data_IF_273529459977
#
_entry.id   IF_273529459977
#
_cell.length_a   1.000
_cell.length_b   1.000
_cell.length_c   1.000
_cell.angle_alpha   90.00
_cell.angle_beta   90.00
_cell.angle_gamma   90.00
#
_symmetry.space_group_name_H-M   'P 1'
#
loop_
_entity.id
_entity.type
_entity.pdbx_description
1 polymer ?
#
# COMPACT_ATOMS: atom_id res chain seq x y z
N UNK A 1 -52.05 -6.48 15.31
CA UNK A 1 -52.06 -4.92 14.54
C UNK A 1 -50.90 -4.30 15.59
N UNK A 2 -49.62 -3.43 14.96
CA UNK A 2 -49.12 -2.93 15.76
C UNK A 2 -49.35 -1.51 15.51
N UNK A 3 -49.30 -0.78 17.37
CA UNK A 3 -49.82 0.64 17.26
C UNK A 3 -48.84 1.27 16.84
N UNK A 4 -47.85 1.00 16.17
CA UNK A 4 -46.44 1.91 16.09
C UNK A 4 -46.66 1.97 14.64
N UNK A 5 -46.84 3.20 14.16
CA UNK A 5 -46.19 3.85 12.68
C UNK A 5 -45.12 3.31 12.46
N UNK A 6 -44.82 2.67 11.25
CA UNK A 6 -43.57 2.76 10.74
C UNK A 6 -43.67 3.33 9.25
N UNK A 7 -42.11 4.10 8.61
CA UNK A 7 -42.33 4.63 7.29
C UNK A 7 -42.12 4.00 6.43
N UNK A 8 -42.95 3.87 5.16
CA UNK A 8 -43.02 2.77 4.29
C UNK A 8 -41.54 2.70 3.50
N UNK A 9 -41.28 1.72 2.79
CA UNK A 9 -39.97 1.75 1.91
C UNK A 9 -40.37 2.89 0.79
N UNK A 10 -39.57 3.99 0.48
CA UNK A 10 -40.25 4.60 -0.67
C UNK A 10 -38.86 4.64 -1.74
N UNK A 11 -38.86 4.84 -2.91
CA UNK A 11 -37.52 4.75 -3.79
C UNK A 11 -37.11 6.36 -3.61
N UNK A 12 -35.42 5.67 -3.56
CA UNK A 12 -34.37 6.47 -2.85
C UNK A 12 -33.68 6.61 -3.95
N UNK A 13 -33.37 7.40 -4.62
CA UNK A 13 -32.48 8.18 -5.87
C UNK A 13 -31.28 7.72 -5.35
N UNK A 14 -30.30 7.71 -6.56
CA UNK A 14 -28.78 7.78 -6.50
C UNK A 14 -28.48 9.25 -6.22
N UNK A 15 -27.39 9.78 -5.67
CA UNK A 15 -27.04 10.61 -5.53
C UNK A 15 -26.14 11.34 -6.80
N UNK A 16 -26.97 12.34 -7.58
CA UNK A 16 -26.86 13.12 -9.09
C UNK A 16 -25.93 14.35 -8.92
N UNK A 17 -25.04 14.82 -8.44
CA UNK A 17 -24.79 16.22 -8.08
C UNK A 17 -24.46 17.09 -9.19
N UNK A 18 -25.14 18.22 -9.47
CA UNK A 18 -24.55 18.99 -10.97
C UNK A 18 -23.44 20.05 -11.03
N UNK A 19 -22.49 19.94 -9.47
CA UNK A 19 -21.05 20.14 -9.97
C UNK A 19 -20.38 18.96 -8.77
N UNK A 20 -18.97 18.90 -9.65
CA UNK A 20 -18.18 18.10 -8.41
C UNK A 20 -17.38 18.47 -7.54
N UNK A 21 -17.46 17.94 -6.60
CA UNK A 21 -17.20 18.40 -5.12
C UNK A 21 -15.68 19.19 -5.19
N UNK A 22 -14.91 18.89 -6.10
CA UNK A 22 -13.49 18.63 -5.98
C UNK A 22 -12.89 19.37 -7.41
N UNK A 23 -12.49 20.50 -7.99
CA UNK A 23 -12.64 20.93 -9.00
C UNK A 23 -11.43 20.17 -9.78
N UNK A 24 -10.27 19.65 -8.75
CA UNK A 24 -9.34 18.40 -9.45
C UNK A 24 -8.92 17.12 -8.76
N UNK A 25 -9.10 16.04 -9.77
CA UNK A 25 -8.56 14.95 -8.84
C UNK A 25 -7.65 15.08 -8.12
N UNK A 26 -7.13 14.13 -7.06
CA UNK A 26 -6.45 13.92 -6.08
C UNK A 26 -5.03 13.00 -6.78
N UNK A 27 -3.71 13.52 -6.91
CA UNK A 27 -2.71 12.52 -7.34
C UNK A 27 -2.32 11.79 -6.45
N UNK A 28 -1.72 10.63 -6.45
CA UNK A 28 -1.65 9.48 -5.44
C UNK A 28 -0.40 9.95 -4.90
N UNK A 29 -0.63 10.03 -3.85
CA UNK A 29 1.03 10.02 -2.74
C UNK A 29 2.07 9.66 -2.53
N UNK A 30 1.53 7.85 -2.52
CA UNK A 30 2.26 6.77 -2.40
C UNK A 30 2.47 6.03 -3.79
N UNK A 31 3.16 6.67 -4.37
CA UNK A 31 3.78 6.18 -6.06
C UNK A 31 5.03 5.08 -6.02
N UNK A 32 5.13 4.82 -6.76
CA UNK A 32 6.14 3.49 -7.06
C UNK A 32 7.61 3.86 -6.22
N UNK A 33 7.97 4.97 -6.85
CA UNK A 33 9.26 5.66 -6.05
C UNK A 33 9.34 6.08 -4.32
N UNK A 34 8.23 6.60 -4.47
CA UNK A 34 8.16 7.20 -2.57
C UNK A 34 7.27 5.94 -1.82
N UNK A 35 6.85 4.58 -1.97
CA UNK A 35 7.11 3.13 -1.61
C UNK A 35 8.31 2.99 -1.11
N UNK A 36 9.37 2.34 -2.31
CA UNK A 36 10.50 2.43 -2.01
C UNK A 36 11.48 3.18 -1.72
N UNK A 37 11.85 3.32 -0.88
CA UNK A 37 12.84 4.11 -0.10
C UNK A 37 14.58 4.15 -0.63
N UNK A 38 15.14 3.37 -0.24
CA UNK A 38 16.58 2.69 -0.79
C UNK A 38 16.95 1.07 -0.32
N UNK A 39 17.64 0.44 -0.93
CA UNK A 39 17.94 -0.63 -0.47
C UNK A 39 18.80 -0.76 0.54
N UNK A 40 18.26 -1.91 1.68
CA UNK A 40 19.45 -2.10 3.40
C UNK A 40 20.88 -2.62 2.51
N UNK A 41 21.77 -2.29 2.66
CA UNK A 41 23.14 -2.37 2.42
C UNK A 41 23.86 -2.93 3.65
N UNK A 42 23.24 -3.18 4.65
CA UNK A 42 23.64 -3.91 5.73
C UNK A 42 24.75 -5.02 5.82
N UNK A 43 25.92 -5.21 6.38
CA UNK A 43 26.74 -6.91 6.11
C UNK A 43 25.57 -7.96 6.61
N UNK A 44 24.03 -7.96 7.53
CA UNK A 44 22.91 -9.23 7.51
C UNK A 44 22.30 -8.81 6.82
N UNK A 45 22.30 -8.03 5.24
CA UNK A 45 21.40 -8.01 4.64
C UNK A 45 22.24 -8.17 3.53
N UNK A 46 23.27 -8.28 3.05
CA UNK A 46 24.16 -8.39 2.17
C UNK A 46 24.49 -10.35 2.56
N UNK A 47 24.24 -10.89 3.10
CA UNK A 47 24.43 -12.10 3.84
C UNK A 47 22.72 -12.86 3.36
N UNK A 48 22.03 -12.16 3.18
CA UNK A 48 20.55 -12.68 3.28
C UNK A 48 20.68 -12.62 1.79
N UNK A 49 21.00 -11.52 1.09
CA UNK A 49 20.72 -11.69 -0.59
C UNK A 49 21.77 -12.88 -1.15
N UNK A 50 22.57 -13.48 -0.44
CA UNK A 50 23.26 -14.74 -1.05
C UNK A 50 22.82 -15.68 -0.57
N UNK A 51 22.66 -15.53 0.88
CA UNK A 51 21.95 -17.15 1.26
C UNK A 51 20.57 -17.86 0.66
N UNK A 52 19.73 -16.52 0.55
CA UNK A 52 18.47 -17.38 0.88
C UNK A 52 17.61 -15.82 -0.26
N UNK A 53 18.60 -15.65 -1.61
CA UNK A 53 17.72 -14.54 -2.43
C UNK A 53 16.91 -13.69 -2.10
N UNK A 54 17.27 -12.97 -1.04
CA UNK A 54 16.13 -12.12 -0.52
C UNK A 54 16.38 -10.66 -0.73
N UNK A 55 15.69 -9.86 -1.14
CA UNK A 55 16.62 -8.40 -1.05
C UNK A 55 15.58 -7.26 -0.46
N UNK A 56 16.44 -7.04 0.62
CA UNK A 56 16.06 -6.16 1.55
C UNK A 56 15.89 -4.71 1.64
N UNK A 57 14.66 -3.99 1.28
CA UNK A 57 14.86 -2.82 1.33
C UNK A 57 13.85 -1.32 2.72
N UNK A 58 13.99 -0.70 2.88
CA UNK A 58 13.73 0.44 3.93
C UNK A 58 12.40 1.44 2.87
N UNK A 59 10.92 1.00 3.04
CA UNK A 59 9.90 1.32 2.54
C UNK A 59 9.55 2.49 3.47
N UNK A 60 8.12 2.87 2.47
CA UNK A 60 7.50 3.75 3.35
C UNK A 60 6.29 2.89 4.61
N UNK A 61 6.31 3.86 5.88
CA UNK A 61 5.20 2.92 7.11
C UNK A 61 4.22 2.80 6.75
N UNK A 62 3.27 3.56 5.56
CA UNK A 62 2.16 3.40 5.04
C UNK A 62 2.29 1.95 3.85
N UNK A 63 2.95 1.84 3.25
CA UNK A 63 2.93 0.81 2.44
C UNK A 63 2.71 -0.44 3.12
N UNK A 64 1.96 -1.17 2.02
CA UNK A 64 1.05 -2.36 2.51
C UNK A 64 1.92 -3.25 1.37
N UNK A 65 2.05 -4.86 2.20
CA UNK A 65 2.69 -5.97 1.10
C UNK A 65 2.32 -5.83 -0.37
N UNK A 66 1.35 -5.83 -0.62
CA UNK A 66 1.03 -5.72 -2.20
C UNK A 66 1.63 -4.71 -2.79
N UNK A 67 1.10 -3.80 -2.50
CA UNK A 67 2.33 -2.17 -2.60
C UNK A 67 3.68 -2.28 -3.28
N UNK A 68 4.16 -2.48 -2.13
CA UNK A 68 5.95 -3.17 -2.18
C UNK A 68 5.70 -4.25 -3.31
N UNK A 69 5.12 -5.29 -3.09
CA UNK A 69 5.19 -6.40 -4.41
C UNK A 69 4.99 -5.49 -5.89
N UNK A 70 4.32 -4.75 -5.52
CA UNK A 70 3.65 -4.21 -7.54
C UNK A 70 4.88 -3.34 -7.76
N UNK A 71 5.42 -2.37 -6.40
CA UNK A 71 6.64 -1.41 -6.76
C UNK A 71 8.10 -1.96 -7.46
N UNK A 72 8.08 -2.80 -6.41
CA UNK A 72 9.86 -3.75 -6.59
C UNK A 72 9.78 -4.47 -8.14
N UNK A 73 8.43 -5.26 -8.36
CA UNK A 73 7.77 -5.73 -9.93
C UNK A 73 7.94 -4.81 -10.90
N UNK A 74 7.85 -3.46 -10.96
CA UNK A 74 7.81 -2.34 -11.79
C UNK A 74 9.27 -1.49 -11.76
N UNK A 75 9.62 -1.73 -10.65
CA UNK A 75 10.98 -1.04 -10.67
C UNK A 75 12.06 -1.32 -10.91
N UNK A 76 12.09 -2.81 -10.82
CA UNK A 76 13.45 -3.78 -11.19
C UNK A 76 12.88 -4.56 -11.76
N UNK A 77 11.56 -4.83 -12.61
CA UNK A 77 11.48 -6.03 -13.60
C UNK A 77 11.80 -7.44 -12.86
N UNK A 78 11.53 -7.55 -11.53
CA UNK A 78 11.91 -8.56 -10.96
C UNK A 78 10.18 -9.92 -10.42
N UNK A 79 9.99 -10.60 -10.42
CA UNK A 79 9.17 -11.22 -10.24
C UNK A 79 8.90 -11.79 -8.77
N UNK A 80 8.26 -11.41 -7.98
CA UNK A 80 8.54 -11.72 -6.42
C UNK A 80 7.65 -12.40 -5.94
N UNK A 81 8.06 -13.80 -5.23
CA UNK A 81 7.36 -14.90 -4.17
C UNK A 81 6.38 -14.35 -3.47
N UNK A 82 7.22 -13.66 -2.33
CA UNK A 82 6.50 -13.68 -0.41
C UNK A 82 7.48 -12.09 -0.27
N UNK A 83 6.42 -11.17 0.46
CA UNK A 83 7.00 -10.16 0.98
C UNK A 83 7.24 -10.46 2.23
N UNK A 84 7.84 -10.10 3.37
CA UNK A 84 7.64 -9.62 4.99
C UNK A 84 7.89 -8.37 4.78
N UNK A 85 7.69 -7.90 6.39
CA UNK A 85 7.62 -6.50 6.55
C UNK A 85 7.54 -6.51 8.23
N UNK A 86 8.39 -5.67 8.52
CA UNK A 86 8.46 -5.21 10.17
C UNK A 86 8.63 -3.67 10.22
N UNK A 87 8.39 -3.09 11.18
CA UNK A 87 8.64 -1.81 11.25
C UNK A 87 9.68 -1.79 12.42
N UNK A 88 10.93 -1.30 12.18
CA UNK A 88 12.37 -1.28 13.04
C UNK A 88 11.95 -0.16 14.07
N UNK A 89 12.73 -0.74 15.16
CA UNK A 89 12.68 0.62 16.60
C UNK A 89 13.44 2.33 15.88
N UNK A 90 13.96 2.40 14.62
CA UNK A 90 14.37 3.62 14.20
C UNK A 90 12.86 4.44 13.24
N UNK A 91 11.49 3.66 13.88
CA UNK A 91 10.39 4.69 12.65
C UNK A 91 10.41 3.75 11.43
N UNK A 92 11.22 3.51 10.96
CA UNK A 92 11.62 2.95 9.50
C UNK A 92 10.54 1.59 9.19
N UNK A 93 9.93 1.55 7.87
CA UNK A 93 9.41 -0.08 7.40
C UNK A 93 10.49 -0.64 6.97
N UNK A 94 10.96 -1.60 7.30
CA UNK A 94 12.18 -2.77 6.65
C UNK A 94 10.90 -4.31 5.66
N UNK A 95 11.20 -4.05 4.59
CA UNK A 95 11.11 -5.15 3.78
C UNK A 95 11.65 -5.77 3.41
N UNK A 96 11.35 -7.49 3.64
CA UNK A 96 11.95 -8.44 2.66
C UNK A 96 11.25 -8.73 1.52
N UNK A 97 11.92 -8.91 0.17
CA UNK A 97 11.42 -9.32 -0.54
C UNK A 97 12.31 -10.18 -1.83
#
# INVERSE_FOLDING_TARGET
>A
MSPTFQRPKTLCLQRQPKYPRKSTSRRNRLDHCAIIKFPLTTESAMKKIEDNNTLMFIVDVKASKHQIKQAVKKLYDIDVAKVNTLLRPDGEKKAYV
#
